data_IF_505358652341
#
_entry.id   IF_505358652341
#
_cell.length_a   1.000
_cell.length_b   1.000
_cell.length_c   1.000
_cell.angle_alpha   90.00
_cell.angle_beta   90.00
_cell.angle_gamma   90.00
#
_symmetry.space_group_name_H-M   'P 1'
#
loop_
_entity.id
_entity.type
_entity.pdbx_description
1 polymer ?
#
# COMPACT_ATOMS: atom_id res chain seq x y z
N UNK A 1 -40.98 -57.41 -22.31
CA UNK A 1 -41.33 -56.85 -21.01
C UNK A 1 -39.94 -56.69 -20.55
N UNK A 2 -39.21 -55.33 -20.38
CA UNK A 2 -37.94 -54.82 -19.65
C UNK A 2 -38.43 -53.50 -19.84
N UNK A 3 -38.06 -53.41 -18.59
CA UNK A 3 -38.84 -51.76 -17.67
C UNK A 3 -37.12 -51.09 -17.50
N UNK A 4 -36.41 -50.01 -18.58
CA UNK A 4 -35.88 -49.43 -18.13
C UNK A 4 -35.46 -48.12 -18.73
N UNK A 5 -36.73 -47.30 -18.32
CA UNK A 5 -36.83 -45.73 -19.30
C UNK A 5 -37.02 -45.00 -18.11
N UNK A 6 -36.47 -45.04 -16.86
CA UNK A 6 -36.27 -44.19 -15.39
C UNK A 6 -35.15 -44.04 -15.30
N UNK A 7 -33.79 -42.84 -16.14
CA UNK A 7 -32.75 -42.57 -15.52
C UNK A 7 -32.07 -41.65 -16.44
N UNK A 8 -32.35 -41.03 -17.62
CA UNK A 8 -31.97 -39.53 -18.60
C UNK A 8 -32.27 -38.76 -18.42
N UNK A 9 -32.77 -37.90 -16.89
CA UNK A 9 -32.98 -36.50 -17.14
C UNK A 9 -32.37 -35.99 -15.71
N UNK A 10 -31.06 -35.86 -16.01
CA UNK A 10 -30.36 -35.34 -14.89
C UNK A 10 -28.95 -34.92 -15.35
N UNK A 11 -29.07 -35.00 -16.54
CA UNK A 11 -27.86 -34.26 -17.26
C UNK A 11 -28.02 -33.26 -17.78
N UNK A 12 -29.35 -32.57 -17.94
CA UNK A 12 -29.64 -31.09 -18.46
C UNK A 12 -29.70 -30.03 -17.38
N UNK A 13 -28.89 -29.95 -16.15
CA UNK A 13 -29.05 -28.79 -15.52
C UNK A 13 -27.76 -28.65 -14.74
N UNK A 14 -26.17 -29.19 -15.27
CA UNK A 14 -24.96 -28.75 -15.04
C UNK A 14 -24.19 -28.17 -15.95
N UNK A 15 -24.84 -27.61 -16.82
CA UNK A 15 -23.93 -27.12 -18.59
C UNK A 15 -24.35 -25.85 -19.19
N UNK A 16 -24.56 -24.72 -18.19
CA UNK A 16 -24.65 -23.43 -18.41
C UNK A 16 -23.85 -22.66 -18.08
N UNK A 17 -22.67 -22.86 -17.15
CA UNK A 17 -21.53 -21.95 -17.12
C UNK A 17 -20.22 -22.18 -17.89
N UNK A 18 -20.27 -22.72 -19.10
CA UNK A 18 -19.07 -23.29 -19.60
C UNK A 18 -18.53 -22.01 -19.88
N UNK A 19 -17.47 -21.22 -19.16
CA UNK A 19 -16.68 -20.71 -19.81
C UNK A 19 -16.76 -19.71 -21.05
N UNK A 20 -18.03 -18.61 -20.55
CA UNK A 20 -18.05 -17.83 -21.92
C UNK A 20 -18.14 -16.56 -21.11
N UNK A 21 -17.15 -15.26 -21.05
CA UNK A 21 -16.56 -14.59 -20.59
C UNK A 21 -16.79 -14.23 -19.31
N UNK A 22 -15.28 -14.57 -18.37
CA UNK A 22 -14.63 -14.24 -17.66
C UNK A 22 -14.77 -12.94 -17.37
N UNK A 23 -15.76 -11.41 -16.65
CA UNK A 23 -15.26 -10.42 -17.61
C UNK A 23 -14.07 -9.95 -17.13
N UNK A 24 -13.32 -8.79 -17.51
CA UNK A 24 -12.60 -8.08 -16.95
C UNK A 24 -11.58 -8.30 -15.49
N UNK A 25 -12.55 -7.26 -15.05
CA UNK A 25 -12.06 -7.02 -13.46
C UNK A 25 -12.18 -8.79 -12.65
N UNK A 26 -12.29 -9.93 -13.36
CA UNK A 26 -11.81 -10.77 -12.27
C UNK A 26 -10.27 -11.38 -12.73
N UNK A 27 -9.76 -10.89 -13.34
CA UNK A 27 -9.03 -11.22 -14.15
C UNK A 27 -7.86 -10.11 -13.86
N UNK A 28 -8.01 -9.05 -13.48
CA UNK A 28 -7.08 -8.15 -13.05
C UNK A 28 -7.58 -7.48 -11.32
N UNK A 29 -6.84 -7.27 -10.61
CA UNK A 29 -7.73 -6.53 -9.25
C UNK A 29 -7.33 -5.04 -9.31
N UNK A 30 -8.27 -4.50 -8.92
CA UNK A 30 -8.41 -2.55 -8.98
C UNK A 30 -7.87 -2.32 -7.60
N UNK A 31 -7.22 -1.07 -7.10
CA UNK A 31 -7.19 -0.59 -6.15
C UNK A 31 -7.83 0.87 -6.56
N UNK A 32 -8.83 0.71 -4.90
CA UNK A 32 -9.74 1.99 -4.97
C UNK A 32 -9.32 2.52 -3.54
N UNK A 33 -9.36 3.92 -3.58
CA UNK A 33 -8.91 5.07 -2.70
C UNK A 33 -9.77 6.23 -2.68
N UNK A 34 -10.37 6.40 -1.58
CA UNK A 34 -10.92 7.98 -1.49
C UNK A 34 -10.04 9.22 -1.16
N UNK A 35 -9.51 9.55 -2.05
CA UNK A 35 -9.03 10.90 -2.28
C UNK A 35 -9.76 12.22 -2.39
N UNK A 36 -9.76 13.59 -1.53
CA UNK A 36 -10.26 14.21 -2.44
C UNK A 36 -9.78 15.40 -3.66
N UNK A 37 -11.19 15.75 -4.23
CA UNK A 37 -11.40 15.62 -6.13
C UNK A 37 -10.52 16.95 -6.02
N UNK A 38 -10.00 17.92 -5.15
CA UNK A 38 -9.26 19.09 -5.67
C UNK A 38 -7.43 18.34 -5.44
N UNK A 39 -6.92 17.72 -4.50
CA UNK A 39 -5.88 17.08 -4.78
C UNK A 39 -5.79 16.03 -5.43
N UNK A 40 -6.63 15.35 -5.98
CA UNK A 40 -6.69 14.41 -7.30
C UNK A 40 -6.11 15.12 -8.49
N UNK A 41 -6.86 16.55 -8.92
CA UNK A 41 -6.42 17.27 -9.63
C UNK A 41 -5.16 17.69 -9.67
N UNK A 42 -4.69 18.33 -8.63
CA UNK A 42 -3.67 18.92 -8.66
C UNK A 42 -2.31 18.02 -8.95
N UNK A 43 -2.72 16.39 -7.89
CA UNK A 43 -1.66 15.41 -8.31
C UNK A 43 -1.70 14.73 -9.91
N UNK A 44 -2.95 14.91 -10.49
CA UNK A 44 -2.73 14.61 -11.77
C UNK A 44 -2.29 15.33 -12.76
N UNK A 45 -1.85 16.85 -12.45
CA UNK A 45 -1.33 18.09 -13.32
C UNK A 45 0.30 17.78 -13.39
N UNK A 46 0.95 17.38 -11.75
CA UNK A 46 2.23 17.38 -11.43
C UNK A 46 2.76 15.92 -12.52
N UNK A 47 1.71 15.16 -12.46
CA UNK A 47 1.98 13.74 -13.01
C UNK A 47 2.24 14.00 -14.44
N UNK A 48 1.28 14.69 -15.21
CA UNK A 48 1.22 14.98 -16.63
C UNK A 48 2.88 15.22 -17.03
N UNK A 49 2.59 16.68 -16.37
CA UNK A 49 3.96 16.99 -16.26
C UNK A 49 5.85 16.07 -16.64
N UNK A 50 5.20 14.93 -15.94
CA UNK A 50 6.17 13.75 -16.52
C UNK A 50 5.60 12.55 -17.32
N UNK A 51 4.82 12.78 -17.71
CA UNK A 51 3.87 11.88 -18.69
C UNK A 51 3.63 10.51 -17.57
N UNK A 52 3.26 10.95 -16.21
CA UNK A 52 2.65 9.61 -15.97
C UNK A 52 1.10 10.28 -15.47
N UNK A 53 0.23 8.27 -15.29
CA UNK A 53 -0.98 8.68 -14.78
C UNK A 53 -0.57 8.26 -13.03
N UNK A 54 -2.09 8.66 -12.38
CA UNK A 54 -2.39 8.54 -10.95
C UNK A 54 -1.84 6.85 -10.96
N UNK A 55 -2.60 6.14 -11.60
CA UNK A 55 -2.94 4.93 -11.75
C UNK A 55 -1.25 4.37 -12.34
N UNK A 56 -0.37 5.17 -12.87
CA UNK A 56 1.10 4.43 -12.99
C UNK A 56 1.63 4.35 -12.02
N UNK A 57 1.66 6.02 -11.21
CA UNK A 57 2.61 6.24 -9.68
C UNK A 57 1.66 5.11 -8.50
N UNK A 58 0.24 4.95 -8.50
CA UNK A 58 0.30 3.70 -7.50
C UNK A 58 0.73 2.45 -7.84
N UNK A 59 1.14 2.13 -9.38
CA UNK A 59 1.19 1.00 -9.69
C UNK A 59 2.74 0.55 -9.07
N UNK A 60 3.91 1.83 -9.42
CA UNK A 60 5.07 1.84 -9.25
C UNK A 60 5.06 1.94 -7.76
N UNK A 61 4.38 2.44 -7.17
CA UNK A 61 4.76 2.77 -5.86
C UNK A 61 4.52 1.31 -4.69
N UNK A 62 3.37 0.70 -5.18
CA UNK A 62 3.12 -0.48 -4.88
C UNK A 62 3.96 -1.43 -5.05
N UNK A 63 4.35 -1.51 -5.73
CA UNK A 63 5.49 -2.17 -6.70
C UNK A 63 6.44 -2.29 -6.04
N UNK A 64 7.21 -1.14 -5.24
CA UNK A 64 8.37 -0.55 -4.82
C UNK A 64 8.08 -0.98 -3.45
N UNK A 65 7.28 -0.79 -2.31
CA UNK A 65 6.26 -1.63 -1.01
C UNK A 65 7.08 -2.86 -1.16
N UNK A 66 6.25 -3.74 -2.36
CA UNK A 66 6.48 -5.04 -1.74
C UNK A 66 7.63 -5.50 -2.20
N UNK A 67 8.49 -4.47 -2.57
CA UNK A 67 9.82 -4.98 -2.94
C UNK A 67 10.86 -5.30 -2.12
N UNK A 68 10.75 -3.37 -1.34
CA UNK A 68 11.83 -3.20 -0.41
C UNK A 68 10.89 -3.03 0.93
N UNK A 69 10.05 -3.59 0.69
CA UNK A 69 9.12 -3.64 2.43
C UNK A 69 9.21 -2.18 3.70
N UNK A 70 9.89 -1.36 2.67
CA UNK A 70 9.84 -0.18 3.21
C UNK A 70 9.07 0.77 2.64
N UNK A 71 8.64 1.97 3.39
CA UNK A 71 7.58 3.03 2.42
C UNK A 71 8.42 3.72 1.38
N UNK A 72 8.47 4.45 0.52
CA UNK A 72 9.39 5.03 -1.05
C UNK A 72 9.28 6.60 -0.39
N UNK A 73 8.49 6.83 0.52
CA UNK A 73 8.92 8.18 1.37
C UNK A 73 9.45 8.33 2.01
N UNK A 74 10.57 9.74 2.63
CA UNK A 74 11.08 9.65 4.00
C UNK A 74 9.54 10.16 4.57
N UNK A 75 8.82 9.94 5.38
CA UNK A 75 7.39 10.54 6.00
C UNK A 75 8.18 11.67 6.59
N UNK A 76 8.49 12.83 5.74
CA UNK A 76 9.35 13.74 6.25
C UNK A 76 9.04 15.33 6.85
N UNK A 77 7.42 14.91 7.58
CA UNK A 77 7.56 15.88 9.07
C UNK A 77 7.52 14.42 10.35
N UNK A 78 8.76 15.32 10.84
CA UNK A 78 8.58 14.57 11.99
C UNK A 78 7.57 14.95 13.14
N UNK A 79 6.75 14.18 13.77
CA UNK A 79 6.20 14.46 14.66
C UNK A 79 6.03 15.75 15.94
N UNK A 80 5.14 15.82 15.93
CA UNK A 80 5.30 17.60 17.18
C UNK A 80 6.60 17.34 17.92
N UNK A 81 6.59 16.08 18.48
CA UNK A 81 7.52 15.64 19.96
C UNK A 81 8.57 15.63 19.57
N UNK A 82 9.04 15.13 17.77
CA UNK A 82 10.53 15.04 17.68
C UNK A 82 11.06 16.64 16.81
N UNK A 83 9.96 17.45 16.23
CA UNK A 83 10.08 18.58 16.20
C UNK A 83 10.80 19.78 18.20
N UNK A 84 9.85 19.06 18.55
CA UNK A 84 10.18 19.94 20.25
C UNK A 84 11.49 19.33 20.57
N UNK A 85 12.01 17.79 20.46
CA UNK A 85 12.98 17.28 21.00
C UNK A 85 14.15 17.73 20.07
N UNK A 86 14.28 18.11 19.12
CA UNK A 86 15.01 18.70 17.99
C UNK A 86 14.92 20.23 18.54
N UNK A 87 14.72 21.16 18.94
CA UNK A 87 14.91 22.48 19.10
C UNK A 87 14.75 22.23 20.87
N UNK A 88 14.05 21.52 21.41
CA UNK A 88 15.37 21.12 22.56
C UNK A 88 16.34 21.20 22.79
N UNK A 89 17.08 20.47 21.65
CA UNK A 89 18.43 20.04 21.90
C UNK A 89 19.18 21.09 21.51
N UNK A 90 18.54 21.65 20.34
CA UNK A 90 19.58 22.69 19.73
C UNK A 90 19.45 24.06 20.99
N UNK A 91 18.51 24.10 21.46
CA UNK A 91 18.91 25.09 22.67
C UNK A 91 19.56 24.86 24.06
N UNK A 92 20.07 23.19 23.83
CA UNK A 92 20.96 23.17 25.03
C UNK A 92 20.18 22.75 25.85
N UNK A 93 18.69 22.42 26.11
CA UNK A 93 17.62 21.52 27.10
C UNK A 93 17.57 20.05 27.21
N UNK A 94 17.76 19.75 28.01
CA UNK A 94 17.41 18.32 28.10
C UNK A 94 19.03 17.62 27.30
N UNK A 95 20.07 17.43 27.12
CA UNK A 95 21.24 17.16 26.26
C UNK A 95 22.26 16.93 27.12
N UNK A 96 22.45 15.55 27.23
CA UNK A 96 23.44 14.60 28.01
C UNK A 96 24.42 14.59 27.25
N UNK A 97 25.60 14.32 28.08
CA UNK A 97 26.68 14.12 27.47
C UNK A 97 27.58 12.69 27.80
N UNK A 98 28.13 11.74 27.04
CA UNK A 98 28.73 10.48 27.60
C UNK A 98 30.06 11.08 26.91
N UNK A 99 31.29 10.21 27.66
CA UNK A 99 32.72 10.23 27.12
C UNK A 99 32.83 9.42 25.81
N UNK A 100 32.47 8.24 26.13
CA UNK A 100 32.98 6.86 25.64
C UNK A 100 31.48 6.20 24.96
N UNK A 101 31.42 4.98 24.34
CA UNK A 101 30.05 4.78 23.97
C UNK A 101 29.68 3.30 25.72
N UNK A 102 30.42 3.45 26.30
CA UNK A 102 30.21 2.34 27.12
C UNK A 102 29.19 2.89 28.25
N UNK A 103 29.58 4.26 28.32
CA UNK A 103 29.30 5.38 29.01
C UNK A 103 27.81 5.74 28.82
N UNK A 104 27.74 6.00 27.03
CA UNK A 104 26.28 6.15 26.83
C UNK A 104 25.29 5.06 27.24
N UNK A 105 25.95 3.59 26.79
CA UNK A 105 24.97 2.89 27.51
C UNK A 105 24.93 2.60 28.22
N UNK A 106 25.86 2.66 29.52
CA UNK A 106 25.40 2.61 31.13
C UNK A 106 24.58 3.27 31.44
N UNK A 107 24.75 4.73 30.23
CA UNK A 107 23.57 6.24 30.73
C UNK A 107 21.76 5.69 30.28
N UNK A 108 21.85 4.75 29.20
CA UNK A 108 20.71 4.44 28.34
C UNK A 108 20.09 3.08 28.98
N UNK A 109 20.94 2.26 29.82
CA UNK A 109 20.63 1.51 30.63
C UNK A 109 19.89 -0.21 29.34
N UNK A 110 20.86 0.05 28.22
CA UNK A 110 20.78 -0.79 27.39
C UNK A 110 22.44 -1.62 27.17
#
# INVERSE_FOLDING_TARGET
>A
MDCRCCSFELQFKLNKYTAQEIPQWLLTPFVRARIDEDLKNQAADVLAGMGLTISDLVRITLTKVAREKALPFDLREPNQLTIQSIKNSEAGVDVHKAKDADDLFDKLGI
#
